data_IF_950687197614
#
_entry.id   IF_950687197614
#
_cell.length_a   1.000
_cell.length_b   1.000
_cell.length_c   1.000
_cell.angle_alpha   90.00
_cell.angle_beta   90.00
_cell.angle_gamma   90.00
#
_symmetry.space_group_name_H-M   'P 1'
#
loop_
_entity.id
_entity.type
_entity.pdbx_description
1 polymer ?
#
# COMPACT_ATOMS: atom_id res chain seq x y z
N UNK A 1 17.76 3.72 1.62
CA UNK A 1 17.71 4.68 2.87
C UNK A 1 15.99 5.11 2.65
N UNK A 2 15.57 4.58 3.78
CA UNK A 2 14.06 4.63 3.46
C UNK A 2 13.52 5.79 3.53
N UNK A 3 12.76 6.69 2.30
CA UNK A 3 12.34 7.96 2.48
C UNK A 3 11.08 8.42 3.55
N UNK A 4 10.38 7.17 4.06
CA UNK A 4 9.57 7.08 4.47
C UNK A 4 9.67 7.77 6.34
N UNK A 5 9.30 8.56 6.69
CA UNK A 5 9.79 9.52 7.96
C UNK A 5 8.65 8.19 9.40
N UNK A 6 7.75 8.25 8.65
CA UNK A 6 6.76 7.80 9.93
C UNK A 6 5.39 7.38 9.30
N UNK A 7 4.36 7.73 9.98
CA UNK A 7 2.80 7.52 9.38
C UNK A 7 1.80 8.76 10.40
N UNK A 8 1.36 9.09 9.74
CA UNK A 8 0.20 9.90 9.66
C UNK A 8 -0.94 9.48 10.53
N UNK A 9 -1.36 9.98 11.66
CA UNK A 9 -1.94 9.14 13.04
C UNK A 9 -3.32 8.94 12.56
N UNK A 10 -3.90 10.25 11.62
CA UNK A 10 -4.94 10.41 11.55
C UNK A 10 -5.59 9.83 10.18
N UNK A 11 -4.47 10.42 9.27
CA UNK A 11 -4.74 9.65 7.89
C UNK A 11 -4.13 8.37 7.28
N UNK A 12 -3.24 7.94 8.05
CA UNK A 12 -2.61 6.62 7.74
C UNK A 12 -1.88 6.62 6.74
N UNK A 13 -1.41 7.94 6.44
CA UNK A 13 -0.46 8.56 4.81
C UNK A 13 0.90 7.98 5.44
N UNK A 14 1.79 8.15 4.76
CA UNK A 14 3.61 7.96 4.63
C UNK A 14 3.51 9.56 4.39
N UNK A 15 4.36 10.03 5.78
CA UNK A 15 4.96 11.33 6.37
C UNK A 15 6.48 11.31 5.61
N UNK A 16 7.06 11.55 4.97
CA UNK A 16 8.33 11.59 3.52
C UNK A 16 8.78 13.16 4.05
N UNK A 17 10.20 13.54 3.72
CA UNK A 17 10.37 14.17 2.91
C UNK A 17 10.46 14.56 1.67
N UNK A 18 9.84 15.71 1.21
CA UNK A 18 9.41 15.85 -0.40
C UNK A 18 10.71 16.42 -1.03
N UNK A 19 11.56 17.03 -0.31
CA UNK A 19 13.00 17.37 -0.88
C UNK A 19 13.63 16.22 -1.61
N UNK A 20 13.78 15.10 -0.52
CA UNK A 20 14.86 13.92 -0.52
C UNK A 20 14.04 13.17 -1.53
N UNK A 21 12.47 13.25 -1.67
CA UNK A 21 11.74 12.26 -2.43
C UNK A 21 12.12 12.59 -3.99
N UNK A 22 11.79 13.54 -3.94
CA UNK A 22 12.26 14.57 -5.52
C UNK A 22 13.84 14.37 -6.09
N UNK A 23 14.93 14.29 -5.43
CA UNK A 23 16.11 14.15 -5.22
C UNK A 23 16.02 12.80 -5.61
N UNK A 24 15.74 11.88 -4.95
CA UNK A 24 15.51 10.06 -5.29
C UNK A 24 15.19 10.09 -6.72
N UNK A 25 14.07 10.74 -7.13
CA UNK A 25 13.10 10.25 -8.41
C UNK A 25 14.33 10.73 -9.64
N UNK A 26 14.89 11.72 -9.35
CA UNK A 26 15.32 12.01 -10.09
C UNK A 26 17.03 11.26 -10.61
N UNK A 27 17.71 10.74 -9.12
CA UNK A 27 18.72 10.10 -9.60
C UNK A 27 18.36 8.39 -9.98
N UNK A 28 17.34 8.18 -9.92
CA UNK A 28 16.20 6.71 -10.61
C UNK A 28 16.01 6.88 -11.80
N UNK A 29 15.53 8.09 -12.25
CA UNK A 29 15.15 8.28 -13.66
C UNK A 29 15.22 7.50 -14.78
N UNK A 30 16.51 7.34 -15.31
CA UNK A 30 16.59 6.34 -15.52
C UNK A 30 16.82 4.53 -15.61
N UNK A 31 16.73 4.19 -14.61
CA UNK A 31 16.79 2.98 -14.54
C UNK A 31 15.01 2.50 -14.79
N UNK A 32 15.56 1.27 -14.98
CA UNK A 32 14.32 0.32 -15.94
C UNK A 32 14.96 -0.93 -15.44
N UNK A 33 14.98 -1.31 -14.17
CA UNK A 33 14.44 -2.62 -13.51
C UNK A 33 13.36 -2.41 -12.93
N UNK A 34 12.54 -3.54 -12.49
CA UNK A 34 11.81 -3.95 -11.87
C UNK A 34 11.66 -3.24 -10.51
N UNK A 35 12.51 -3.11 -9.70
CA UNK A 35 12.75 -2.43 -8.40
C UNK A 35 12.71 -0.93 -8.45
N UNK A 36 13.79 -0.27 -9.54
CA UNK A 36 13.48 1.13 -9.24
C UNK A 36 12.19 1.54 -10.19
N UNK A 37 11.35 0.64 -10.95
CA UNK A 37 10.10 1.20 -11.15
C UNK A 37 9.12 1.18 -9.94
N UNK A 38 9.04 0.14 -9.10
CA UNK A 38 7.86 0.48 -8.32
C UNK A 38 8.62 1.36 -7.37
N UNK A 39 9.78 1.78 -6.90
CA UNK A 39 10.44 2.87 -6.15
C UNK A 39 10.13 4.10 -6.64
N UNK A 40 10.19 4.33 -8.12
CA UNK A 40 9.96 5.64 -9.12
C UNK A 40 8.03 5.55 -8.89
N UNK A 41 7.19 4.70 -8.59
CA UNK A 41 6.09 4.82 -8.84
C UNK A 41 5.11 4.86 -7.27
N UNK A 42 6.25 4.82 -6.17
CA UNK A 42 5.66 4.89 -5.20
C UNK A 42 6.28 6.47 -4.87
N UNK A 43 7.24 7.23 -5.28
CA UNK A 43 7.98 8.72 -5.34
C UNK A 43 6.98 9.70 -6.08
N UNK A 44 6.90 9.31 -7.36
CA UNK A 44 5.60 9.33 -7.80
C UNK A 44 4.04 10.06 -6.93
N UNK A 45 3.85 9.29 -6.63
CA UNK A 45 2.61 9.14 -5.84
C UNK A 45 3.17 9.82 -4.32
N UNK A 46 3.58 10.03 -3.51
CA UNK A 46 3.84 10.78 -2.48
C UNK A 46 4.12 12.59 -2.86
N UNK A 47 5.04 12.59 -4.09
CA UNK A 47 4.83 14.01 -4.53
C UNK A 47 3.64 14.13 -5.28
N UNK A 48 2.94 13.91 -5.25
CA UNK A 48 1.45 14.02 -5.71
C UNK A 48 1.49 14.04 -7.24
N UNK A 49 2.13 13.69 -8.08
CA UNK A 49 2.58 13.69 -9.95
C UNK A 49 1.70 12.44 -9.81
N UNK A 50 0.20 12.18 -9.68
CA UNK A 50 -0.56 10.76 -9.65
C UNK A 50 -1.00 10.79 -11.00
N UNK A 51 -1.26 11.56 -11.87
CA UNK A 51 -1.26 11.09 -13.63
C UNK A 51 0.23 10.03 -14.07
N UNK A 52 1.40 10.72 -13.78
CA UNK A 52 2.60 9.86 -14.15
C UNK A 52 2.57 8.74 -13.15
N UNK A 53 2.29 9.18 -11.93
CA UNK A 53 2.36 7.75 -10.90
C UNK A 53 1.22 6.51 -12.04
N UNK A 54 0.43 7.02 -12.04
CA UNK A 54 -0.62 5.92 -12.76
C UNK A 54 -0.18 5.26 -13.84
N UNK A 55 0.45 6.03 -14.64
CA UNK A 55 0.88 5.93 -16.00
C UNK A 55 2.42 4.76 -15.78
N UNK A 56 3.20 5.11 -15.07
CA UNK A 56 4.23 4.43 -14.65
C UNK A 56 4.11 2.96 -14.39
N UNK A 57 2.52 2.83 -12.90
CA UNK A 57 2.23 2.02 -12.60
C UNK A 57 1.69 0.78 -13.56
N UNK A 58 0.81 1.36 -14.34
CA UNK A 58 0.36 0.81 -15.48
C UNK A 58 1.46 -0.27 -16.32
N UNK A 59 2.66 0.62 -16.36
CA UNK A 59 3.77 -0.07 -17.60
C UNK A 59 4.62 -0.85 -16.54
N UNK A 60 4.37 -0.79 -15.41
CA UNK A 60 5.55 -1.30 -14.42
C UNK A 60 4.77 -3.13 -14.03
N UNK A 61 3.08 -2.62 -13.96
CA UNK A 61 1.96 -4.02 -14.26
C UNK A 61 2.77 -5.16 -15.21
N UNK A 62 2.44 -4.78 -16.31
CA UNK A 62 2.84 -4.96 -17.76
C UNK A 62 4.20 -5.64 -17.62
N UNK A 63 5.39 -4.93 -17.43
CA UNK A 63 6.46 -5.65 -17.16
C UNK A 63 6.72 -6.72 -16.00
N UNK A 64 6.45 -6.49 -15.04
CA UNK A 64 6.42 -7.63 -14.28
C UNK A 64 5.25 -8.82 -14.91
N UNK A 65 4.45 -8.87 -15.51
CA UNK A 65 4.10 -9.82 -16.70
C UNK A 65 4.80 -10.44 -17.15
N UNK A 66 5.74 -9.71 -17.99
CA UNK A 66 5.80 -9.98 -19.40
C UNK A 66 7.87 -10.46 -18.58
N UNK A 67 8.27 -10.25 -17.43
CA UNK A 67 9.58 -10.39 -16.99
C UNK A 67 9.73 -10.42 -15.85
N UNK A 68 8.78 -10.31 -14.98
CA UNK A 68 8.83 -10.85 -13.54
C UNK A 68 8.60 -12.12 -12.27
N UNK A 69 8.78 -12.72 -11.38
CA UNK A 69 7.72 -13.28 -11.41
C UNK A 69 6.10 -13.51 -10.92
N UNK A 70 5.29 -14.04 -10.61
CA UNK A 70 3.94 -13.97 -9.98
C UNK A 70 4.08 -12.96 -8.90
N UNK A 71 5.58 -13.25 -7.85
CA UNK A 71 4.87 -12.33 -6.52
C UNK A 71 5.54 -10.68 -7.34
N UNK A 72 6.07 -10.23 -7.95
CA UNK A 72 6.50 -9.43 -8.42
C UNK A 72 5.19 -8.51 -9.68
N UNK A 73 4.51 -9.50 -9.56
CA UNK A 73 3.04 -9.11 -10.51
C UNK A 73 2.48 -8.58 -9.74
N UNK A 74 2.01 -9.24 -8.27
CA UNK A 74 1.15 -8.95 -7.10
C UNK A 74 1.55 -7.37 -6.47
N UNK A 75 2.83 -7.52 -6.38
CA UNK A 75 3.48 -6.39 -5.65
C UNK A 75 3.37 -5.19 -6.73
N UNK A 76 3.47 -5.08 -7.93
CA UNK A 76 3.32 -4.17 -9.07
C UNK A 76 1.76 -3.87 -8.73
N UNK A 77 0.53 -4.67 -8.94
CA UNK A 77 -0.74 -4.77 -8.61
C UNK A 77 -1.21 -3.88 -7.35
N UNK A 78 -0.18 -4.30 -6.25
CA UNK A 78 -0.59 -3.66 -5.00
C UNK A 78 -0.45 -2.11 -5.06
N UNK A 79 1.05 -1.57 -5.34
CA UNK A 79 1.65 -0.39 -5.77
C UNK A 79 0.18 0.74 -6.60
N UNK A 80 0.14 -0.08 -7.74
CA UNK A 80 -0.66 0.14 -8.74
C UNK A 80 -2.00 0.94 -8.09
N UNK A 81 -2.39 -0.15 -7.19
CA UNK A 81 -3.75 0.33 -6.40
C UNK A 81 -3.82 1.48 -5.77
N UNK A 82 -2.66 1.36 -4.72
CA UNK A 82 -2.50 2.65 -4.50
C UNK A 82 -2.08 4.42 -5.07
N UNK A 83 -2.00 3.78 -5.98
CA UNK A 83 -2.22 5.22 -6.78
C UNK A 83 -3.53 5.64 -7.04
N UNK A 84 -4.50 4.60 -7.30
CA UNK A 84 -5.81 4.77 -7.36
C UNK A 84 -6.65 5.08 -6.66
N UNK A 85 -6.07 4.33 -5.03
CA UNK A 85 -6.62 5.38 -3.91
C UNK A 85 -6.11 6.31 -4.06
N UNK A 86 -4.52 6.76 -4.03
CA UNK A 86 -4.15 8.12 -4.30
C UNK A 86 -5.69 9.61 -4.76
N UNK A 87 -5.49 8.60 -6.21
CA UNK A 87 -6.62 9.48 -7.00
C UNK A 87 -8.27 9.70 -6.55
N UNK A 88 -8.23 8.94 -5.15
CA UNK A 88 -9.93 8.43 -4.45
C UNK A 88 -10.93 7.42 -5.85
N UNK A 89 -10.08 6.92 -6.46
CA UNK A 89 -10.58 5.56 -6.81
C UNK A 89 -10.68 4.66 -6.23
N UNK A 90 -11.48 4.71 -5.17
CA UNK A 90 -11.09 3.43 -3.90
C UNK A 90 -12.41 2.53 -4.71
N UNK A 91 -12.98 2.10 -5.06
CA UNK A 91 -13.91 0.86 -5.73
C UNK A 91 -12.84 0.41 -6.56
N UNK A 92 -12.06 0.97 -7.29
CA UNK A 92 -11.10 0.54 -8.25
C UNK A 92 -10.08 -0.38 -7.89
N UNK A 93 -9.25 0.27 -6.74
CA UNK A 93 -8.52 0.22 -5.98
C UNK A 93 -8.57 -1.29 -4.77
N UNK A 94 -9.94 -1.23 -4.01
CA UNK A 94 -10.88 -2.53 -3.44
C UNK A 94 -10.57 -3.59 -4.17
N UNK A 95 -11.22 -3.45 -5.26
CA UNK A 95 -11.27 -4.83 -6.08
C UNK A 95 -10.12 -5.45 -6.49
N UNK A 96 -9.04 -4.93 -6.95
CA UNK A 96 -7.50 -4.69 -7.15
C UNK A 96 -7.06 -5.34 -5.85
N UNK A 97 -6.64 -4.82 -4.95
CA UNK A 97 -6.37 -5.08 -3.64
C UNK A 97 -6.74 -6.53 -3.00
N UNK A 98 -8.26 -6.60 -3.02
CA UNK A 98 -8.91 -7.57 -2.29
C UNK A 98 -8.82 -9.06 -3.18
N UNK A 99 -8.39 -8.81 -4.69
CA UNK A 99 -8.00 -10.20 -5.55
C UNK A 99 -6.46 -10.55 -5.43
N UNK A 100 -5.48 -9.08 -5.24
CA UNK A 100 -4.39 -9.63 -4.50
C UNK A 100 -4.14 -10.51 -3.70
N UNK A 101 -4.90 -9.56 -2.48
CA UNK A 101 -4.68 -10.72 -1.04
C UNK A 101 -4.74 -12.34 -1.23
N UNK A 102 -5.90 -12.02 -1.65
CA UNK A 102 -6.71 -13.62 -1.91
C UNK A 102 -5.55 -14.26 -2.87
N UNK A 103 -4.94 -13.80 -4.10
CA UNK A 103 -4.23 -14.32 -4.58
C UNK A 103 -2.92 -15.02 -4.03
N UNK A 104 -2.50 -14.36 -3.33
CA UNK A 104 -1.67 -14.18 -2.32
C UNK A 104 -1.46 -15.16 -1.11
N UNK A 105 -3.11 -15.57 -0.34
CA UNK A 105 -2.94 -16.11 0.56
C UNK A 105 -3.07 -17.66 -0.23
N UNK A 106 -3.78 -17.66 -1.25
CA UNK A 106 -4.39 -19.15 -2.03
C UNK A 106 -2.80 -19.64 -2.65
N UNK A 107 -1.66 -18.63 -2.68
CA UNK A 107 -0.08 -19.35 -3.00
C UNK A 107 0.41 -19.71 -1.68
N UNK A 108 0.09 -19.11 -0.29
CA UNK A 108 0.84 -18.96 0.97
C UNK A 108 1.73 -18.41 1.18
N UNK A 109 2.08 -17.03 0.24
CA UNK A 109 3.11 -16.28 0.42
C UNK A 109 2.86 -14.94 1.14
N UNK A 110 2.63 -15.39 2.58
CA UNK A 110 2.39 -15.19 4.22
C UNK A 110 2.90 -13.24 4.05
N UNK A 111 3.98 -13.24 3.68
CA UNK A 111 4.36 -11.36 3.90
C UNK A 111 3.71 -10.97 2.36
N UNK A 112 3.34 -11.59 1.41
CA UNK A 112 3.07 -10.56 0.15
C UNK A 112 1.18 -10.53 0.86
N UNK A 113 0.70 -11.70 1.07
CA UNK A 113 -0.86 -11.56 1.23
C UNK A 113 -0.92 -10.65 2.70
N UNK A 114 0.07 -10.12 3.56
CA UNK A 114 -0.01 -9.39 4.76
C UNK A 114 0.03 -8.01 4.25
N UNK A 115 0.93 -7.53 3.00
CA UNK A 115 1.37 -6.39 2.28
C UNK A 115 -0.42 -6.09 1.61
N UNK A 116 -0.48 -6.82 1.07
CA UNK A 116 -2.08 -6.64 0.34
C UNK A 116 -2.72 -6.30 0.94
N UNK A 117 -3.42 -6.80 2.05
CA UNK A 117 -3.91 -6.85 3.25
C UNK A 117 -4.10 -5.69 3.90
N UNK A 118 -2.68 -5.05 4.43
CA UNK A 118 -2.51 -3.91 4.63
C UNK A 118 -2.75 -2.96 3.97
N UNK A 119 -2.62 -2.86 2.70
CA UNK A 119 -3.28 -1.47 1.50
C UNK A 119 -4.37 -2.02 1.78
N UNK A 120 -4.73 -2.96 1.52
CA UNK A 120 -6.57 -2.90 1.74
C UNK A 120 -7.15 -2.36 2.60
N UNK A 121 -6.45 -2.66 3.70
CA UNK A 121 -7.19 -1.96 5.23
C UNK A 121 -7.27 -0.25 4.67
N UNK A 122 -6.11 0.12 4.30
CA UNK A 122 -5.75 1.83 4.18
C UNK A 122 -6.53 2.06 3.22
N UNK A 123 -7.05 1.51 1.71
CA UNK A 123 -8.03 1.76 1.15
C UNK A 123 -9.16 2.15 1.44
N UNK A 124 -9.66 1.03 2.48
CA UNK A 124 -10.97 1.15 3.09
C UNK A 124 -10.99 2.27 3.96
N UNK A 125 -10.22 2.58 4.74
CA UNK A 125 -10.05 3.57 5.26
C UNK A 125 -10.13 5.06 5.36
N UNK A 126 -9.48 4.89 3.91
CA UNK A 126 -9.70 6.11 3.16
C UNK A 126 -10.87 6.70 2.68
N UNK A 127 -11.95 5.23 2.24
CA UNK A 127 -13.30 5.62 1.78
C UNK A 127 -14.08 5.51 3.28
N UNK A 128 -13.72 5.68 3.65
CA UNK A 128 -14.72 5.51 5.57
C UNK A 128 -15.09 4.38 5.84
N UNK A 129 -14.93 3.04 5.10
CA UNK A 129 -15.19 1.80 5.23
C UNK A 129 -14.27 0.96 6.64
N UNK A 130 -14.79 1.89 8.06
CA UNK A 130 -13.60 0.99 8.92
C UNK A 130 -13.95 -0.49 9.44
N UNK A 131 -14.79 -0.81 9.20
CA UNK A 131 -14.57 -2.18 9.26
C UNK A 131 -13.90 -3.24 8.47
N UNK A 132 -14.08 -2.49 7.23
CA UNK A 132 -13.63 -3.55 6.33
C UNK A 132 -12.02 -3.42 6.78
N UNK A 133 -11.53 -1.97 6.94
CA UNK A 133 -10.18 -1.41 7.42
C UNK A 133 -9.23 -2.25 8.45
N UNK A 134 -10.53 -2.27 9.81
CA UNK A 134 -9.83 -3.17 10.93
C UNK A 134 -9.91 -4.09 10.54
N UNK A 135 -11.13 -5.14 10.15
CA UNK A 135 -10.59 -6.22 9.37
C UNK A 135 -9.31 -6.75 8.78
N UNK A 136 -8.82 -6.09 7.94
CA UNK A 136 -7.98 -6.43 6.81
C UNK A 136 -6.46 -5.88 7.38
N UNK A 137 -6.48 -5.14 8.76
CA UNK A 137 -5.34 -4.91 9.21
C UNK A 137 -5.16 -5.73 9.68
N UNK A 138 -5.87 -6.22 11.05
CA UNK A 138 -6.11 -7.60 11.40
C UNK A 138 -5.38 -8.74 11.21
N UNK A 139 -6.09 -8.96 9.96
CA UNK A 139 -5.19 -9.89 8.83
C UNK A 139 -3.79 -9.95 8.61
N UNK A 140 -3.88 -8.80 8.00
CA UNK A 140 -2.15 -7.97 7.58
C UNK A 140 -1.43 -8.69 9.08
N UNK A 141 -2.06 -8.25 10.16
CA UNK A 141 -0.96 -7.96 11.87
C UNK A 141 -0.97 -9.65 11.71
N UNK A 142 -1.87 -10.31 11.68
CA UNK A 142 -1.70 -11.92 11.56
C UNK A 142 -0.60 -12.72 11.09
N UNK A 143 -0.65 -12.09 10.05
CA UNK A 143 0.14 -12.66 8.47
C UNK A 143 1.60 -12.22 9.19
N UNK A 144 2.04 -11.14 9.56
CA UNK A 144 3.00 -10.14 9.96
C UNK A 144 4.01 -11.39 10.91
N UNK A 145 3.02 -12.04 11.98
CA UNK A 145 3.59 -12.49 12.66
C UNK A 145 3.52 -14.03 12.26
N UNK A 146 3.46 -14.36 11.41
CA UNK A 146 3.52 -15.33 10.78
C UNK A 146 4.94 -15.36 10.27
N UNK A 147 5.02 -14.32 9.38
CA UNK A 147 6.22 -14.03 8.58
C UNK A 147 7.56 -14.11 9.61
N UNK A 148 7.17 -13.52 10.88
CA UNK A 148 8.46 -13.22 11.77
C UNK A 148 8.87 -11.68 11.39
N UNK A 149 8.01 -10.94 11.33
CA UNK A 149 7.88 -9.42 10.97
C UNK A 149 8.60 -9.17 12.34
N UNK A 150 9.56 -7.85 12.00
CA UNK A 150 10.03 -6.93 13.50
C UNK A 150 9.03 -6.22 14.20
N UNK A 151 9.31 -5.48 15.49
CA UNK A 151 8.28 -4.67 16.67
C UNK A 151 8.16 -3.49 15.76
N UNK A 152 8.49 -3.29 14.82
CA UNK A 152 8.25 -1.97 13.62
C UNK A 152 7.43 -2.10 13.14
N UNK A 153 7.13 -2.92 12.22
CA UNK A 153 6.43 -3.52 11.49
C UNK A 153 5.23 -3.58 11.88
N UNK A 154 5.10 -4.86 13.35
CA UNK A 154 3.80 -4.86 13.77
C UNK A 154 3.43 -3.78 14.84
N UNK A 155 3.95 -2.63 14.99
CA UNK A 155 3.19 -1.32 15.38
C UNK A 155 2.96 -0.48 14.77
N UNK A 156 3.44 -0.47 13.55
CA UNK A 156 2.57 0.11 12.50
C UNK A 156 1.05 -0.08 11.88
N UNK A 157 1.07 -1.77 11.92
CA UNK A 157 -0.25 -2.26 11.89
C UNK A 157 -1.15 -2.06 13.17
N UNK A 158 -0.44 -1.83 14.18
CA UNK A 158 -1.31 -2.00 15.57
C UNK A 158 -1.98 -0.28 15.69
N UNK A 159 -1.25 0.30 14.86
CA UNK A 159 -1.50 2.01 15.09
C UNK A 159 -2.90 2.10 13.98
N UNK A 160 -2.58 1.55 13.07
CA UNK A 160 -3.69 1.16 11.94
C UNK A 160 -4.93 0.55 12.19
N UNK A 161 -4.75 -0.65 13.18
CA UNK A 161 -6.05 -0.84 14.03
C UNK A 161 -6.68 -0.11 14.67
N UNK A 162 -5.87 0.46 15.83
CA UNK A 162 -6.55 1.60 16.38
C UNK A 162 -7.30 2.80 16.16
N UNK A 163 -6.91 3.29 14.99
CA UNK A 163 -7.48 4.31 14.12
C UNK A 163 -8.33 4.01 13.26
N UNK A 164 -9.15 2.81 12.77
CA UNK A 164 -10.05 2.42 12.53
C UNK A 164 -10.76 2.30 13.66
N UNK A 165 -10.55 1.65 14.70
CA UNK A 165 -11.40 1.43 15.60
C UNK A 165 -12.08 2.78 16.03
N UNK A 166 -11.26 3.56 16.54
CA UNK A 166 -11.47 5.41 16.82
C UNK A 166 -12.26 5.94 15.99
N UNK A 167 -11.97 5.41 14.46
CA UNK A 167 -13.02 6.35 13.53
C UNK A 167 -14.20 5.79 13.42
N UNK A 168 -14.56 4.26 13.46
CA UNK A 168 -15.68 3.47 13.81
C UNK A 168 -16.76 4.15 14.87
N UNK A 169 -16.03 3.94 16.42
CA UNK A 169 -16.69 4.38 17.34
C UNK A 169 -17.30 5.82 17.29
N UNK A 170 -16.34 6.56 16.46
CA UNK A 170 -16.92 8.39 16.16
C UNK A 170 -18.59 8.28 15.53
N UNK A 171 -18.18 7.14 14.07
CA UNK A 171 -19.17 7.14 14.10
C UNK A 171 -20.83 6.72 14.66
N UNK A 172 -20.84 5.42 15.58
CA UNK A 172 -21.44 5.14 15.92
C UNK A 172 -22.30 6.20 17.11
N UNK A 173 -21.65 7.09 17.51
CA UNK A 173 -21.95 8.00 18.75
C UNK A 173 -22.62 8.65 17.56
N UNK A 174 -22.20 9.58 16.67
CA UNK A 174 -22.90 10.31 16.39
C UNK A 174 -23.99 10.01 14.77
N UNK A 175 -24.38 8.85 14.92
CA UNK A 175 -25.65 8.55 13.99
C UNK A 175 -27.01 7.90 15.04
#
# INVERSE_FOLDING_TARGET
MSVIRGYDQDSLRELVDLEECAARLAEIESQRSLPALLERVFLLKVLNRLDEALALADDTVRQARMAGTRKDVIRARVLHATVLQNRGAYAAAEQELATCASEAEGQRWVSIAAFAHHHHGRNAYEAGDYDTARESFKQSLFLRREAGADDRELETVLLAIEAAERRRSSELLAG
#
